data_IF_246456851419
#
_entry.id   IF_246456851419
#
_cell.length_a   1.000
_cell.length_b   1.000
_cell.length_c   1.000
_cell.angle_alpha   90.00
_cell.angle_beta   90.00
_cell.angle_gamma   90.00
#
_symmetry.space_group_name_H-M   'P 1'
#
loop_
_entity.id
_entity.type
_entity.pdbx_description
1 polymer ?
#
# COMPACT_ATOMS: atom_id res chain seq x y z
N UNK A 1 -17.46 95.08 -30.19
CA UNK A 1 -18.25 94.82 -28.92
C UNK A 1 -18.40 93.37 -28.06
N UNK A 2 -18.10 93.05 -26.99
CA UNK A 2 -18.82 91.57 -26.27
C UNK A 2 -17.52 90.83 -26.54
N UNK A 3 -17.12 90.67 -25.29
CA UNK A 3 -16.11 90.39 -24.01
C UNK A 3 -15.78 88.74 -23.50
N UNK A 4 -15.24 88.49 -23.25
CA UNK A 4 -14.41 87.56 -22.81
C UNK A 4 -15.71 86.57 -22.48
N UNK A 5 -14.76 84.82 -22.62
CA UNK A 5 -14.66 83.67 -21.48
C UNK A 5 -13.77 83.35 -22.42
N UNK A 6 -12.41 82.62 -21.08
CA UNK A 6 -11.65 81.76 -21.02
C UNK A 6 -12.73 80.24 -20.33
N UNK A 7 -11.71 79.12 -21.18
CA UNK A 7 -12.28 77.87 -20.58
C UNK A 7 -10.89 76.61 -20.45
N UNK A 8 -10.49 76.42 -19.89
CA UNK A 8 -8.95 75.88 -19.68
C UNK A 8 -9.26 74.27 -20.47
N UNK A 9 -8.04 74.29 -21.05
CA UNK A 9 -7.88 72.51 -21.35
C UNK A 9 -7.52 71.37 -20.15
N UNK A 10 -7.78 70.53 -19.79
CA UNK A 10 -6.82 69.94 -19.34
C UNK A 10 -6.16 68.50 -19.67
N UNK A 11 -5.31 68.48 -19.52
CA UNK A 11 -3.98 67.18 -20.37
C UNK A 11 -4.76 65.91 -19.31
N UNK A 12 -4.66 64.85 -20.37
CA UNK A 12 -3.90 63.80 -19.58
C UNK A 12 -3.84 63.04 -20.44
N UNK A 13 -2.32 62.61 -21.28
CA UNK A 13 -2.05 61.67 -21.87
C UNK A 13 -2.09 60.22 -21.28
N UNK A 14 -2.56 59.35 -21.89
CA UNK A 14 -2.18 57.82 -21.41
C UNK A 14 -1.89 57.45 -22.66
N UNK A 15 -0.20 57.02 -22.60
CA UNK A 15 0.61 56.08 -23.20
C UNK A 15 0.06 54.76 -22.86
N UNK A 16 -0.05 54.57 -24.35
CA UNK A 16 -0.46 53.02 -24.74
C UNK A 16 0.81 52.06 -24.28
N UNK A 17 0.94 51.17 -23.27
CA UNK A 17 1.34 50.13 -23.30
C UNK A 17 1.15 49.07 -23.77
N UNK A 18 1.33 48.02 -24.46
CA UNK A 18 0.77 46.88 -25.11
C UNK A 18 1.69 45.98 -24.06
N UNK A 19 0.45 45.64 -23.33
CA UNK A 19 0.45 44.13 -22.52
C UNK A 19 0.46 42.70 -23.21
N UNK A 20 1.72 42.52 -23.46
CA UNK A 20 1.58 41.07 -24.25
C UNK A 20 0.52 40.15 -23.31
N UNK A 21 0.29 39.47 -23.77
CA UNK A 21 -1.04 38.63 -22.99
C UNK A 21 0.12 37.19 -22.92
N UNK A 22 0.83 37.00 -22.04
CA UNK A 22 1.58 36.21 -21.75
C UNK A 22 0.77 34.93 -21.16
N UNK A 23 -0.06 33.85 -21.98
CA UNK A 23 -1.09 32.73 -21.70
C UNK A 23 -0.26 31.70 -21.20
N UNK A 24 0.32 32.26 -19.95
CA UNK A 24 0.62 30.71 -18.73
C UNK A 24 -0.37 30.29 -18.28
N UNK A 25 -1.24 29.35 -19.63
CA UNK A 25 -1.79 27.79 -19.34
C UNK A 25 -0.85 27.03 -18.04
N UNK A 26 -0.67 27.49 -17.30
CA UNK A 26 -0.04 26.36 -15.84
C UNK A 26 -1.43 25.37 -15.59
N UNK A 27 -1.89 24.59 -16.19
CA UNK A 27 -2.07 23.43 -15.74
C UNK A 27 -1.54 22.52 -14.67
N UNK A 28 -1.38 23.29 -13.56
CA UNK A 28 -0.84 22.46 -12.28
C UNK A 28 -1.99 21.14 -12.15
N UNK A 29 -2.39 20.44 -12.54
CA UNK A 29 -2.60 18.72 -12.28
C UNK A 29 -1.51 18.23 -11.35
N UNK A 30 -1.50 18.11 -10.60
CA UNK A 30 -0.68 17.17 -9.45
C UNK A 30 -0.94 15.94 -9.91
N UNK A 31 -0.61 15.14 -11.23
CA UNK A 31 -1.00 14.18 -11.54
C UNK A 31 0.03 12.88 -10.13
N UNK A 32 -0.96 12.60 -9.22
CA UNK A 32 -1.17 11.71 -8.19
C UNK A 32 -0.74 10.59 -9.27
N UNK A 33 0.24 9.82 -9.89
CA UNK A 33 0.13 8.97 -10.69
C UNK A 33 0.20 7.55 -10.08
N UNK A 34 -1.08 7.02 -9.47
CA UNK A 34 -1.23 5.79 -8.61
C UNK A 34 -1.26 5.08 -9.99
N UNK A 35 -0.22 4.18 -9.53
CA UNK A 35 0.17 2.72 -10.44
C UNK A 35 -0.26 1.74 -9.66
N UNK A 36 -1.18 1.15 -10.49
CA UNK A 36 -1.21 -0.17 -10.38
C UNK A 36 -1.30 -1.19 -11.13
N UNK A 37 -0.95 -2.40 -10.92
CA UNK A 37 -0.76 -3.55 -11.63
C UNK A 37 -1.89 -4.66 -11.10
N UNK A 38 -2.18 -5.57 -12.20
CA UNK A 38 -2.73 -6.71 -11.46
C UNK A 38 -2.55 -8.27 -12.05
N UNK A 39 -2.53 -8.54 -11.23
CA UNK A 39 -2.27 -10.45 -11.71
C UNK A 39 -3.54 -11.27 -11.73
N UNK A 40 -3.18 -11.87 -12.35
CA UNK A 40 -4.60 -13.27 -12.57
C UNK A 40 -4.29 -14.62 -12.02
N UNK A 41 -4.88 -15.17 -11.19
CA UNK A 41 -4.72 -17.09 -10.91
C UNK A 41 -5.96 -17.88 -11.74
N UNK A 42 -5.17 -18.79 -12.10
CA UNK A 42 -4.45 -19.94 -12.27
C UNK A 42 -3.07 -19.10 -12.78
N UNK A 43 -1.53 -19.22 -12.30
CA UNK A 43 -0.48 -19.14 -13.16
C UNK A 43 0.12 -17.51 -14.00
N UNK A 44 -0.50 -16.25 -13.28
CA UNK A 44 -0.47 -14.87 -13.77
C UNK A 44 1.03 -14.66 -12.73
N UNK A 45 1.72 -15.42 -12.04
CA UNK A 45 2.80 -15.32 -11.35
C UNK A 45 2.36 -13.85 -10.13
N UNK A 46 1.03 -14.02 -9.46
CA UNK A 46 1.15 -13.05 -8.45
C UNK A 46 2.17 -13.60 -7.09
N UNK A 47 2.68 -14.74 -7.24
CA UNK A 47 3.67 -14.96 -6.43
C UNK A 47 5.04 -14.30 -6.45
N UNK A 48 5.25 -14.25 -7.25
CA UNK A 48 6.74 -13.70 -7.92
C UNK A 48 6.38 -12.48 -7.70
N UNK A 49 5.39 -12.18 -8.01
CA UNK A 49 5.38 -10.00 -7.95
C UNK A 49 5.38 -9.90 -6.45
N UNK A 50 4.83 -10.68 -5.65
CA UNK A 50 4.44 -10.25 -4.09
C UNK A 50 6.08 -10.44 -3.72
N UNK A 51 6.70 -11.29 -3.95
CA UNK A 51 8.46 -11.29 -3.41
C UNK A 51 8.78 -10.38 -4.04
N UNK A 52 8.88 -9.77 -5.18
CA UNK A 52 9.36 -8.78 -5.67
C UNK A 52 9.56 -7.60 -5.44
N UNK A 53 7.79 -7.24 -4.59
CA UNK A 53 8.16 -6.08 -3.51
C UNK A 53 8.79 -6.46 -2.39
N UNK A 54 8.33 -7.95 -1.88
CA UNK A 54 8.80 -8.05 -0.28
C UNK A 54 10.83 -7.78 -0.37
N UNK A 55 11.17 -8.38 -1.59
CA UNK A 55 12.92 -8.11 -2.10
C UNK A 55 13.15 -6.77 -1.93
N UNK A 56 12.21 -5.85 -2.82
CA UNK A 56 12.31 -4.10 -2.68
C UNK A 56 12.76 -3.45 -0.76
N UNK A 57 11.98 -4.16 -0.41
CA UNK A 57 11.35 -3.40 0.84
C UNK A 57 12.59 -2.66 1.61
N UNK A 58 12.50 -1.89 1.97
CA UNK A 58 13.64 -1.44 2.79
C UNK A 58 13.22 -0.67 4.19
N UNK A 59 11.96 -0.45 4.60
CA UNK A 59 11.90 0.19 5.70
C UNK A 59 11.01 -1.07 6.82
N UNK A 60 9.58 -1.20 6.10
CA UNK A 60 8.64 -2.35 6.75
C UNK A 60 7.63 -3.18 5.49
N UNK A 61 7.57 -4.41 6.63
CA UNK A 61 6.20 -5.04 5.37
C UNK A 61 5.40 -5.60 6.79
N UNK A 62 3.99 -5.12 6.60
CA UNK A 62 2.60 -5.12 7.54
C UNK A 62 1.85 -6.38 6.83
N UNK A 63 1.91 -7.52 7.61
CA UNK A 63 0.79 -8.51 6.22
C UNK A 63 -0.46 -8.87 7.39
N UNK A 64 -1.25 -8.91 6.84
CA UNK A 64 -2.86 -9.55 6.96
C UNK A 64 -2.83 -10.35 6.00
N UNK A 65 -3.09 -11.93 7.14
CA UNK A 65 -3.44 -13.18 6.07
C UNK A 65 -4.29 -13.74 6.69
N UNK A 66 -5.25 -14.08 5.47
CA UNK A 66 -6.33 -15.66 6.18
C UNK A 66 -6.02 -16.72 6.19
N UNK A 67 -5.61 -17.10 4.98
CA UNK A 67 -4.39 -18.42 4.79
C UNK A 67 -3.07 -18.09 4.18
N UNK A 68 -2.06 -18.55 5.30
CA UNK A 68 -0.72 -18.37 4.61
C UNK A 68 -0.48 -19.97 4.78
N UNK A 69 0.44 -20.43 3.61
CA UNK A 69 1.33 -21.75 3.48
C UNK A 69 2.23 -21.29 2.03
N UNK A 70 2.18 -20.39 1.67
CA UNK A 70 3.31 -19.91 0.66
C UNK A 70 4.65 -19.87 1.22
N UNK A 71 5.25 -21.07 1.09
CA UNK A 71 6.50 -20.99 1.34
C UNK A 71 7.53 -20.30 0.69
N UNK A 72 7.67 -19.76 -0.81
CA UNK A 72 7.85 -18.51 -1.42
C UNK A 72 8.09 -17.02 -0.70
N UNK A 73 6.83 -16.79 -0.45
CA UNK A 73 6.09 -15.53 0.36
C UNK A 73 6.85 -15.32 1.74
N UNK A 74 6.73 -16.78 2.44
CA UNK A 74 7.22 -16.68 4.30
C UNK A 74 8.91 -16.61 3.87
N UNK A 75 9.57 -17.12 2.84
CA UNK A 75 11.08 -17.31 2.89
C UNK A 75 11.12 -15.56 2.43
N UNK A 76 10.79 -15.02 1.76
CA UNK A 76 10.71 -13.39 1.14
C UNK A 76 11.00 -12.61 2.55
N UNK A 77 9.55 -12.91 2.77
CA UNK A 77 9.99 -12.27 4.84
C UNK A 77 10.50 -12.33 5.79
N UNK A 78 11.13 -13.58 5.72
CA UNK A 78 12.40 -14.08 6.82
C UNK A 78 13.44 -13.18 5.81
N UNK A 79 13.88 -12.99 4.62
CA UNK A 79 15.08 -12.43 4.29
C UNK A 79 14.84 -11.19 4.41
N UNK A 80 13.76 -10.49 4.07
CA UNK A 80 13.90 -8.97 4.97
C UNK A 80 13.96 -8.69 6.21
N UNK A 81 13.46 -9.15 6.68
CA UNK A 81 13.90 -9.35 8.39
C UNK A 81 15.46 -9.35 8.73
N UNK A 82 16.32 -10.14 7.72
CA UNK A 82 17.13 -10.36 8.28
C UNK A 82 18.22 -9.12 7.47
N UNK A 83 17.58 -8.15 6.26
CA UNK A 83 17.99 -7.08 6.18
C UNK A 83 17.67 -5.67 7.08
N UNK A 84 17.28 -6.26 8.30
CA UNK A 84 16.63 -4.44 8.94
C UNK A 84 15.44 -4.89 8.59
N UNK A 85 14.19 -4.80 7.72
CA UNK A 85 13.37 -4.39 6.85
C UNK A 85 12.40 -4.64 8.93
N UNK A 86 11.46 -3.93 8.90
CA UNK A 86 10.64 -4.36 10.19
C UNK A 86 9.45 -5.12 9.35
N UNK A 87 9.30 -6.23 10.20
CA UNK A 87 8.12 -7.32 8.96
C UNK A 87 7.37 -7.61 10.86
N UNK A 88 6.17 -7.36 10.34
CA UNK A 88 4.99 -7.68 11.81
C UNK A 88 3.71 -8.29 10.45
N UNK A 89 3.09 -10.15 10.67
CA UNK A 89 2.53 -10.44 10.44
C UNK A 89 1.15 -10.55 11.36
N UNK A 90 -0.13 -10.33 10.87
CA UNK A 90 -1.15 -11.07 11.31
C UNK A 90 -1.78 -11.98 10.94
N UNK A 91 -2.25 -12.71 11.81
CA UNK A 91 -3.02 -14.23 10.67
C UNK A 91 -4.38 -14.15 11.62
N UNK A 92 -5.20 -14.87 11.00
CA UNK A 92 -6.40 -15.62 10.98
C UNK A 92 -6.33 -16.78 12.42
N UNK A 93 -6.79 -16.93 13.33
CA UNK A 93 -6.93 -17.92 14.47
C UNK A 93 -6.77 -19.33 13.49
N UNK A 94 -7.33 -20.02 12.67
CA UNK A 94 -7.08 -21.00 12.19
C UNK A 94 -6.13 -21.55 11.66
N UNK A 95 -4.39 -20.06 11.61
CA UNK A 95 -3.58 -20.87 11.12
C UNK A 95 -2.80 -21.30 12.36
N UNK A 96 -3.34 -21.38 13.71
CA UNK A 96 -2.82 -22.31 14.72
C UNK A 96 -2.97 -23.42 14.60
N UNK A 97 -3.93 -24.08 14.03
CA UNK A 97 -4.44 -25.31 13.64
C UNK A 97 -3.93 -25.82 12.23
N UNK A 98 -3.71 -24.92 11.22
CA UNK A 98 -3.59 -25.30 10.06
C UNK A 98 -2.37 -26.30 10.06
N UNK A 99 -2.31 -27.39 9.40
CA UNK A 99 -1.02 -28.38 9.03
C UNK A 99 0.32 -27.26 8.82
N UNK A 100 0.12 -27.05 7.66
CA UNK A 100 1.33 -26.16 6.24
C UNK A 100 0.73 -24.40 6.73
N UNK A 101 0.70 -24.10 8.09
CA UNK A 101 0.42 -22.64 8.07
C UNK A 101 2.08 -22.27 8.39
N UNK A 102 2.22 -20.93 7.29
CA UNK A 102 3.47 -20.28 7.47
C UNK A 102 4.21 -19.62 9.29
N UNK A 103 3.08 -20.03 9.79
CA UNK A 103 3.11 -18.96 11.52
C UNK A 103 4.05 -19.79 12.09
N UNK A 104 4.59 -21.21 12.28
CA UNK A 104 5.22 -21.56 12.83
C UNK A 104 6.73 -21.21 12.54
N UNK A 105 7.24 -21.31 11.23
CA UNK A 105 7.94 -21.01 10.66
C UNK A 105 8.68 -19.28 10.52
N UNK A 106 7.42 -18.61 10.26
CA UNK A 106 7.73 -17.38 11.03
C UNK A 106 8.36 -16.94 12.29
N UNK A 107 7.82 -16.83 12.99
CA UNK A 107 7.85 -16.83 14.41
C UNK A 107 9.74 -17.88 14.79
N UNK A 108 9.73 -18.64 14.01
CA UNK A 108 10.85 -19.48 14.66
C UNK A 108 11.98 -18.59 13.78
N UNK A 109 11.79 -18.20 12.70
CA UNK A 109 12.91 -17.31 12.25
C UNK A 109 12.34 -15.71 12.88
N UNK A 110 11.76 -15.62 13.77
CA UNK A 110 12.15 -14.42 14.62
C UNK A 110 11.22 -13.05 13.73
N UNK A 111 10.12 -13.54 12.87
CA UNK A 111 9.11 -12.56 12.43
C UNK A 111 8.11 -12.80 14.06
N UNK A 112 7.89 -11.29 14.07
CA UNK A 112 6.70 -10.85 15.14
C UNK A 112 5.26 -11.55 14.24
N UNK A 113 4.77 -12.40 14.74
CA UNK A 113 3.38 -12.97 14.43
C UNK A 113 2.59 -12.95 15.30
N UNK A 114 0.97 -12.16 14.66
CA UNK A 114 0.19 -12.41 15.91
C UNK A 114 -1.00 -12.94 15.43
N UNK A 115 -1.73 -13.83 15.90
CA UNK A 115 -3.27 -14.00 15.83
C UNK A 115 -4.65 -12.75 16.06
N UNK A 116 -5.30 -12.95 15.00
CA UNK A 116 -6.42 -12.40 15.30
C UNK A 116 -7.40 -13.85 15.84
N UNK A 117 -8.15 -13.54 17.16
CA UNK A 117 -8.86 -13.94 17.12
C UNK A 117 -10.03 -13.94 17.56
N UNK A 118 -10.63 -12.30 17.49
CA UNK A 118 -11.56 -11.57 17.68
C UNK A 118 -12.49 -11.65 16.76
N UNK A 119 -12.51 -11.90 15.33
CA UNK A 119 -13.25 -11.98 14.67
C UNK A 119 -13.68 -13.41 14.05
N UNK A 120 -14.97 -14.14 13.93
CA UNK A 120 -14.91 -15.14 13.27
C UNK A 120 -14.02 -15.70 12.08
N UNK A 121 -13.79 -14.59 11.45
CA UNK A 121 -12.98 -15.01 9.97
C UNK A 121 -12.16 -13.57 10.14
N UNK A 122 -10.85 -13.41 10.06
CA UNK A 122 -9.98 -12.68 9.42
C UNK A 122 -9.77 -12.93 8.13
N UNK A 123 -10.26 -11.83 7.40
CA UNK A 123 -10.32 -12.55 6.04
C UNK A 123 -9.86 -11.82 4.72
N UNK A 124 -8.93 -11.00 5.78
CA UNK A 124 -7.83 -9.83 5.08
C UNK A 124 -6.87 -10.72 4.02
N UNK A 125 -6.52 -10.48 2.84
CA UNK A 125 -4.81 -10.61 2.26
C UNK A 125 -4.50 -9.29 2.00
N UNK A 126 -3.93 -8.54 2.44
CA UNK A 126 -3.21 -7.67 2.89
C UNK A 126 -1.49 -7.42 2.96
N UNK A 127 -0.59 -7.05 2.13
CA UNK A 127 0.38 -6.16 3.04
C UNK A 127 0.56 -4.87 2.31
N UNK A 128 0.91 -4.09 3.28
CA UNK A 128 1.74 -2.94 3.02
C UNK A 128 3.23 -2.85 3.10
N UNK A 129 4.10 -2.11 2.26
CA UNK A 129 5.18 -1.98 2.24
C UNK A 129 6.23 -0.64 2.07
N UNK A 130 6.83 -0.68 3.16
CA UNK A 130 7.25 1.31 3.36
C UNK A 130 6.18 2.17 3.43
N UNK A 131 5.27 1.97 3.95
CA UNK A 131 4.33 2.79 3.81
C UNK A 131 4.19 3.57 2.29
N UNK A 132 4.22 2.67 1.30
CA UNK A 132 4.18 3.11 0.07
C UNK A 132 3.08 2.68 -0.97
N UNK A 133 3.20 1.00 -0.95
CA UNK A 133 2.57 0.05 -1.61
C UNK A 133 1.65 -0.47 -0.85
N UNK A 134 1.06 -1.32 -1.41
CA UNK A 134 -0.44 -2.21 -0.90
C UNK A 134 -0.35 -3.41 -2.06
N UNK A 135 -0.11 -4.42 -1.45
CA UNK A 135 -0.53 -5.76 -2.14
C UNK A 135 -1.89 -6.12 -1.30
N UNK A 136 -3.11 -5.98 -2.59
CA UNK A 136 -4.12 -6.64 -1.98
C UNK A 136 -5.25 -7.35 -3.04
N UNK A 137 -6.24 -8.45 -3.04
CA UNK A 137 -7.09 -9.21 -3.65
C UNK A 137 -7.95 -10.21 -3.14
N UNK A 138 -8.41 -10.73 -3.86
CA UNK A 138 -9.01 -11.91 -3.79
C UNK A 138 -7.70 -13.25 -3.31
N UNK A 139 -6.43 -13.18 -3.33
CA UNK A 139 -5.46 -14.16 -3.89
C UNK A 139 -4.79 -14.67 -1.67
N UNK A 140 -5.01 -15.58 -1.72
CA UNK A 140 -4.71 -15.95 -0.25
C UNK A 140 -3.34 -16.39 -0.51
N UNK A 141 -2.26 -16.25 0.96
CA UNK A 141 -0.60 -15.88 0.69
C UNK A 141 -0.57 -17.62 0.57
N UNK A 142 -1.30 -18.92 -0.47
CA UNK A 142 -0.85 -20.18 -0.72
C UNK A 142 -0.35 -21.07 -2.04
N UNK A 143 0.17 -21.53 -2.27
CA UNK A 143 0.09 -22.38 -3.39
C UNK A 143 -0.79 -22.79 -4.38
N UNK A 144 -1.62 -22.75 -3.68
CA UNK A 144 -3.09 -23.08 -4.41
C UNK A 144 -3.74 -21.80 -5.16
N UNK A 145 -3.77 -20.79 -4.47
CA UNK A 145 -4.19 -19.14 -5.13
C UNK A 145 -3.49 -19.03 -6.07
N UNK A 146 -2.37 -19.24 -6.14
CA UNK A 146 -1.43 -19.22 -7.27
C UNK A 146 -1.60 -20.21 -8.59
N UNK A 147 -1.74 -21.49 -8.10
CA UNK A 147 -1.52 -22.43 -9.57
C UNK A 147 -2.62 -23.00 -9.89
N UNK A 148 -3.97 -23.02 -8.79
CA UNK A 148 -5.31 -23.75 -8.82
C UNK A 148 -6.66 -22.83 -8.96
N UNK A 149 -6.56 -22.27 -8.11
CA UNK A 149 -7.64 -21.21 -8.00
C UNK A 149 -7.46 -20.35 -8.96
N UNK A 150 -9.24 -19.69 -9.25
CA UNK A 150 -9.33 -18.02 -10.20
C UNK A 150 -9.28 -17.49 -8.58
N UNK A 151 -8.21 -15.89 -9.27
CA UNK A 151 -7.99 -15.34 -8.24
C UNK A 151 -7.42 -14.31 -8.81
N UNK A 152 -7.27 -13.01 -8.19
CA UNK A 152 -7.42 -11.64 -8.72
C UNK A 152 -6.10 -11.15 -7.40
N UNK A 153 -5.03 -10.23 -7.79
CA UNK A 153 -3.81 -9.78 -6.93
C UNK A 153 -3.32 -8.22 -7.68
N UNK A 154 -3.88 -6.84 -6.53
CA UNK A 154 -3.59 -5.95 -7.14
C UNK A 154 -1.84 -5.40 -6.35
N UNK A 155 -0.98 -4.47 -6.96
CA UNK A 155 0.00 -3.83 -6.72
C UNK A 155 -0.81 -2.04 -6.38
N UNK A 156 -0.69 -1.48 -5.79
CA UNK A 156 -1.11 -0.21 -5.58
C UNK A 156 0.05 0.74 -5.42
N UNK A 157 0.47 1.50 -5.98
CA UNK A 157 1.56 2.38 -5.75
C UNK A 157 1.45 3.93 -5.90
N UNK A 158 2.00 4.99 -4.75
CA UNK A 158 1.19 6.55 -5.34
C UNK A 158 0.60 6.59 -4.91
N UNK A 159 -0.65 6.17 -4.23
CA UNK A 159 -1.93 6.58 -3.13
C UNK A 159 -1.80 6.94 -1.77
N UNK A 160 -0.89 7.69 -1.37
CA UNK A 160 -0.80 8.00 0.47
C UNK A 160 -2.22 7.74 1.00
N UNK A 161 -3.12 8.78 0.70
CA UNK A 161 -5.04 8.18 0.94
C UNK A 161 -4.72 7.26 1.50
N UNK A 162 -4.56 6.00 0.42
CA UNK A 162 -5.21 4.64 0.57
C UNK A 162 -4.47 3.87 1.09
N UNK A 163 -2.81 4.30 1.18
CA UNK A 163 -2.12 3.52 2.07
C UNK A 163 -2.73 3.81 3.67
N UNK A 164 -2.60 5.12 3.61
CA UNK A 164 -3.05 5.50 5.06
C UNK A 164 -4.32 4.91 5.50
N UNK A 165 -5.27 4.59 4.51
CA UNK A 165 -6.66 3.95 5.60
C UNK A 165 -6.44 2.44 5.71
N UNK A 166 -5.52 1.45 4.72
CA UNK A 166 -4.85 0.35 4.85
C UNK A 166 -3.93 0.32 5.89
N UNK A 167 -3.45 1.42 6.46
CA UNK A 167 -2.52 1.55 7.63
C UNK A 167 -3.17 1.08 8.82
N UNK A 168 -4.40 2.25 8.97
CA UNK A 168 -5.07 2.05 10.28
C UNK A 168 -5.71 1.12 10.40
N UNK A 169 -6.46 0.08 9.05
CA UNK A 169 -6.71 -1.38 9.15
C UNK A 169 -5.83 -2.12 10.20
N UNK A 170 -4.65 -2.25 9.54
CA UNK A 170 -3.57 -2.99 9.60
C UNK A 170 -3.28 -2.61 11.18
N UNK A 171 -3.14 -1.23 11.88
CA UNK A 171 -3.21 -1.21 13.07
C UNK A 171 -4.14 -1.76 14.15
N UNK A 172 -5.57 -1.11 14.08
CA UNK A 172 -6.72 -1.47 14.17
C UNK A 172 -6.98 -3.24 14.56
N UNK A 173 -6.49 -4.46 13.58
CA UNK A 173 -6.34 -5.96 13.84
C UNK A 173 -5.32 -5.90 14.46
N UNK A 174 -3.98 -5.60 15.03
CA UNK A 174 -2.86 -5.60 15.45
C UNK A 174 -3.02 -5.59 17.00
N UNK A 175 -3.94 -4.33 16.89
CA UNK A 175 -4.01 -3.65 18.32
C UNK A 175 -4.94 -4.72 19.16
N UNK A 176 -5.65 -6.03 18.82
CA UNK A 176 -6.69 -6.65 19.56
C UNK A 176 -6.25 -8.02 18.84
N UNK A 177 -5.29 -8.03 18.27
CA UNK A 177 -3.98 -9.82 18.31
C UNK A 177 -3.30 -10.04 19.10
N UNK A 178 -3.36 -11.31 19.83
CA UNK A 178 -1.68 -11.75 20.08
C UNK A 178 -0.85 -12.35 19.88
N UNK A 179 0.22 -11.97 20.71
CA UNK A 179 1.29 -12.28 19.97
C UNK A 179 1.49 -14.23 19.61
N UNK A 180 1.91 -14.30 18.59
CA UNK A 180 1.96 -16.18 18.36
C UNK A 180 3.43 -16.35 18.85
N UNK A 181 3.18 -17.84 19.45
CA UNK A 181 4.72 -18.32 19.89
C UNK A 181 5.11 -19.44 19.43
N UNK A 182 4.31 -19.99 18.65
CA UNK A 182 4.79 -21.26 17.78
C UNK A 182 4.03 -22.28 18.63
N UNK A 183 3.24 -23.26 17.63
CA UNK A 183 3.12 -24.68 18.56
C UNK A 183 3.72 -25.42 19.32
N UNK A 184 5.17 -25.25 19.45
CA UNK A 184 6.10 -26.32 20.43
C UNK A 184 6.53 -25.06 21.35
N UNK A 185 6.51 -23.89 21.68
CA UNK A 185 7.15 -22.65 22.23
C UNK A 185 6.49 -23.06 23.90
N UNK A 186 7.27 -23.02 24.57
CA UNK A 186 7.22 -23.35 26.18
C UNK A 186 7.85 -21.63 26.07
#
# INVERSE_FOLDING_TARGET
MRKLIFLAALMMAVVAGSVSADARSGSFESQFNVDVEVHFSPFGGATERIVAEINRATSEVLVQAYSFTSAPIAKALVNAGKRGVEVEVVLDKSQVKEKYSSADFLVNSGIRTFIDSAHAIAHNKIMVIDRKTIVTGSFNFTKAAEERNAENLLVINGSDGLVQEYLKNYVFHRNHSVPYSGRGGR
#
